data_IF_930197486505
#
_entry.id   IF_930197486505
#
_cell.length_a   1.000
_cell.length_b   1.000
_cell.length_c   1.000
_cell.angle_alpha   90.00
_cell.angle_beta   90.00
_cell.angle_gamma   90.00
#
_symmetry.space_group_name_H-M   'P 1'
#
loop_
_entity.id
_entity.type
_entity.pdbx_description
1 polymer ?
#
# COMPACT_ATOMS: atom_id res chain seq x y z
N UNK A 1 24.02 15.97 -9.64
CA UNK A 1 23.65 15.86 -7.88
C UNK A 1 22.65 14.50 -7.99
N UNK A 2 22.77 13.46 -7.38
CA UNK A 2 21.84 12.34 -7.23
C UNK A 2 20.90 12.66 -6.03
N UNK A 3 19.62 12.76 -6.71
CA UNK A 3 18.40 12.71 -6.02
C UNK A 3 18.52 12.04 -4.39
N UNK A 4 18.28 12.62 -3.30
CA UNK A 4 18.37 11.81 -2.09
C UNK A 4 17.77 10.74 -2.30
N UNK A 5 17.66 9.59 -2.28
CA UNK A 5 16.53 8.48 -1.85
C UNK A 5 16.46 7.86 -0.26
N UNK A 6 15.26 7.17 -0.28
CA UNK A 6 14.60 6.87 1.05
C UNK A 6 14.45 5.39 1.27
N UNK A 7 13.86 4.66 2.67
CA UNK A 7 13.26 3.75 2.61
C UNK A 7 11.66 3.67 2.89
N UNK A 8 11.18 2.96 1.91
CA UNK A 8 9.52 3.08 2.67
C UNK A 8 9.75 1.75 3.57
N UNK A 9 8.64 2.61 4.58
CA UNK A 9 8.32 1.88 5.74
C UNK A 9 6.73 1.65 5.40
N UNK A 10 6.09 0.36 5.54
CA UNK A 10 4.79 0.74 5.17
C UNK A 10 4.06 -0.42 5.63
N UNK A 11 2.56 -0.97 5.58
CA UNK A 11 1.95 -1.88 5.56
C UNK A 11 2.23 -3.02 4.71
N UNK A 12 2.17 -4.62 4.39
CA UNK A 12 1.91 -5.52 3.58
C UNK A 12 0.32 -5.69 2.97
N UNK A 13 0.17 -4.73 2.84
CA UNK A 13 -1.83 -4.29 2.39
C UNK A 13 -1.82 -3.87 0.71
N UNK A 14 -2.90 -3.50 0.42
CA UNK A 14 -2.97 -2.79 -0.96
C UNK A 14 -2.71 -1.59 -0.92
N UNK A 15 -3.04 -1.17 0.21
CA UNK A 15 -2.41 0.80 0.33
C UNK A 15 -1.09 0.95 0.65
N UNK A 16 -0.34 -0.34 1.13
CA UNK A 16 1.17 0.17 1.09
C UNK A 16 1.56 -0.10 -0.08
N UNK A 17 0.88 -1.24 -1.07
CA UNK A 17 1.49 -1.91 -2.30
C UNK A 17 1.53 -0.28 -3.48
N UNK A 18 0.50 0.48 -3.42
CA UNK A 18 -0.10 1.71 -3.78
C UNK A 18 0.65 2.56 -3.48
N UNK A 19 0.94 2.69 -2.40
CA UNK A 19 2.11 4.31 -1.67
C UNK A 19 3.72 3.90 -2.13
N UNK A 20 3.82 1.88 -2.26
CA UNK A 20 5.60 2.18 -2.99
C UNK A 20 5.04 2.26 -4.28
N UNK A 21 4.28 1.99 -5.28
CA UNK A 21 4.04 2.37 -6.36
C UNK A 21 4.37 3.76 -7.04
N UNK A 22 3.11 4.73 -6.07
CA UNK A 22 3.39 6.05 -6.75
C UNK A 22 4.75 6.81 -5.91
N UNK A 23 5.51 6.13 -4.57
CA UNK A 23 6.63 7.03 -4.15
C UNK A 23 7.86 6.53 -5.37
N UNK A 24 7.71 5.11 -5.76
CA UNK A 24 8.44 4.70 -6.78
C UNK A 24 8.60 5.21 -7.94
N UNK A 25 7.20 5.78 -8.36
CA UNK A 25 7.27 6.56 -9.80
C UNK A 25 7.76 8.27 -9.51
N UNK A 26 7.61 8.59 -8.93
CA UNK A 26 7.78 9.79 -8.63
C UNK A 26 9.87 10.04 -7.95
N UNK A 27 10.37 8.39 -7.83
CA UNK A 27 12.05 8.58 -8.24
C UNK A 27 12.74 8.50 -6.44
N UNK A 28 11.40 8.70 -5.23
CA UNK A 28 12.60 9.40 -4.21
C UNK A 28 12.01 7.70 -2.99
N UNK A 29 12.56 6.94 -3.97
CA UNK A 29 12.48 5.49 -2.48
C UNK A 29 13.38 4.80 -3.16
N UNK A 30 13.92 3.61 -2.28
CA UNK A 30 15.27 2.96 -2.92
C UNK A 30 14.93 1.21 -2.13
N UNK A 31 14.64 1.41 -1.27
CA UNK A 31 14.07 0.49 -0.38
C UNK A 31 12.50 0.39 0.46
N UNK A 32 12.37 -0.96 0.73
CA UNK A 32 11.09 -1.49 1.31
C UNK A 32 10.81 -1.86 2.14
N UNK A 33 10.27 -1.73 3.15
CA UNK A 33 10.14 -2.36 4.43
C UNK A 33 8.51 -2.99 4.54
N UNK A 34 8.06 -3.89 4.97
CA UNK A 34 7.26 -3.79 5.58
C UNK A 34 6.80 -4.70 6.82
N UNK A 35 6.27 -3.93 7.74
CA UNK A 35 5.99 -3.99 9.30
C UNK A 35 4.49 -3.95 9.22
N UNK A 36 4.08 -4.50 10.80
CA UNK A 36 2.82 -4.12 11.20
C UNK A 36 2.60 -3.34 12.05
N UNK A 37 1.36 -2.33 12.35
CA UNK A 37 1.43 -0.70 12.75
C UNK A 37 1.69 -1.17 14.69
N UNK A 38 1.63 -2.59 15.04
CA UNK A 38 1.58 -2.66 16.61
C UNK A 38 3.67 -2.87 16.37
N UNK A 39 3.90 -3.16 15.80
CA UNK A 39 5.80 -3.23 15.76
C UNK A 39 6.31 -2.03 16.21
N UNK A 40 5.65 -0.63 14.59
CA UNK A 40 5.70 0.80 14.86
C UNK A 40 5.55 1.25 16.36
N UNK A 41 4.32 0.76 16.79
CA UNK A 41 3.75 1.28 18.52
C UNK A 41 4.78 0.71 19.59
N UNK A 42 4.96 -0.49 19.67
CA UNK A 42 6.03 -0.73 20.64
C UNK A 42 7.59 -0.66 20.31
N UNK A 43 7.81 0.61 19.59
CA UNK A 43 9.14 0.51 19.05
C UNK A 43 10.42 -0.72 18.10
N UNK A 44 9.71 -1.61 17.78
CA UNK A 44 10.43 -2.74 17.43
C UNK A 44 10.90 -2.33 16.01
N UNK A 45 10.66 -1.29 15.26
CA UNK A 45 11.05 -0.95 13.79
C UNK A 45 11.63 0.36 14.18
N UNK A 46 13.52 0.17 13.84
CA UNK A 46 13.62 1.12 13.95
C UNK A 46 13.84 2.45 12.60
N UNK A 47 13.11 3.67 12.86
CA UNK A 47 13.05 4.51 12.31
C UNK A 47 14.09 5.87 12.38
N UNK A 48 14.00 6.34 11.19
CA UNK A 48 15.11 7.61 10.73
C UNK A 48 14.54 8.50 9.62
N UNK A 49 15.99 9.53 9.65
CA UNK A 49 15.53 10.49 8.45
C UNK A 49 15.57 10.28 7.43
N UNK A 50 15.97 8.66 6.89
CA UNK A 50 16.15 7.99 5.90
C UNK A 50 14.92 7.66 5.76
N UNK A 51 13.85 7.46 6.74
CA UNK A 51 12.67 6.24 6.10
C UNK A 51 11.72 7.22 5.61
N UNK A 52 11.07 7.19 5.07
CA UNK A 52 9.08 7.74 4.84
C UNK A 52 8.37 6.72 5.27
N UNK A 53 7.35 7.23 5.76
CA UNK A 53 6.37 5.74 6.46
C UNK A 53 5.01 6.45 5.86
N UNK A 54 4.39 5.29 5.09
CA UNK A 54 2.86 5.35 4.99
C UNK A 54 1.98 4.04 5.65
N UNK A 55 0.54 4.86 6.06
CA UNK A 55 -0.16 4.02 6.56
C UNK A 55 0.26 3.27 8.12
N UNK A 56 0.99 4.26 8.43
CA UNK A 56 1.85 3.61 10.00
C UNK A 56 1.46 4.84 11.11
N UNK A 57 1.55 4.54 12.30
CA UNK A 57 1.70 5.23 13.05
C UNK A 57 3.10 5.89 13.58
N UNK A 58 2.64 7.42 13.60
CA UNK A 58 3.93 8.47 13.46
C UNK A 58 4.61 7.96 14.21
N UNK A 59 6.18 7.91 14.00
CA UNK A 59 7.66 8.05 15.14
C UNK A 59 8.33 9.51 14.48
N UNK A 60 8.72 10.02 15.47
CA UNK A 60 9.86 11.15 15.59
C UNK A 60 10.98 10.99 15.00
N UNK A 61 11.53 11.74 14.16
CA UNK A 61 12.94 11.56 13.38
C UNK A 61 12.36 11.51 11.99
N UNK A 62 11.38 10.43 11.72
CA UNK A 62 11.34 9.94 10.10
C UNK A 62 11.48 11.13 9.15
N UNK A 63 12.02 11.00 8.32
CA UNK A 63 12.10 11.64 7.10
C UNK A 63 10.34 12.58 6.60
N UNK A 64 9.33 11.81 6.18
CA UNK A 64 7.87 12.02 5.46
C UNK A 64 7.53 10.94 6.37
N UNK A 65 5.89 10.90 7.06
CA UNK A 65 4.79 10.55 7.27
C UNK A 65 3.78 10.57 6.74
N UNK A 66 2.96 9.76 5.79
CA UNK A 66 1.79 10.15 5.07
C UNK A 66 0.61 8.44 5.97
N UNK A 67 -0.28 9.75 6.48
CA UNK A 67 -1.29 9.02 7.26
C UNK A 67 -2.86 9.47 6.63
N UNK A 68 -4.00 9.06 7.20
CA UNK A 68 -5.18 9.37 7.15
C UNK A 68 -6.47 8.79 8.35
N UNK A 69 -5.48 7.96 9.17
CA UNK A 69 -6.65 7.96 10.40
C UNK A 69 -6.85 9.26 11.12
N UNK A 70 -7.96 9.21 11.71
CA UNK A 70 -8.18 10.29 12.90
C UNK A 70 -7.70 10.21 14.33
N UNK A 71 -7.31 9.11 14.39
CA UNK A 71 -6.90 8.52 15.95
C UNK A 71 -5.30 8.99 15.60
N UNK A 72 -4.75 9.24 14.56
CA UNK A 72 -3.15 9.60 14.72
C UNK A 72 -2.84 11.39 14.31
N UNK A 73 -4.76 12.10 14.16
CA UNK A 73 -4.08 13.35 14.29
C UNK A 73 -4.50 13.84 16.30
N UNK A 74 -5.33 13.16 16.91
CA UNK A 74 -5.37 13.08 18.19
C UNK A 74 -4.64 12.61 18.83
N UNK A 75 -3.51 11.48 18.89
CA UNK A 75 -2.63 10.68 19.57
C UNK A 75 -0.98 11.80 19.11
N UNK A 76 -0.84 12.82 17.78
CA UNK A 76 0.31 13.50 17.86
C UNK A 76 -0.39 14.97 17.72
N UNK A 77 -0.37 15.39 18.76
CA UNK A 77 -0.60 16.89 19.10
C UNK A 77 0.34 17.66 18.39
N UNK A 78 0.52 19.08 18.00
CA UNK A 78 1.07 20.05 17.88
C UNK A 78 1.23 19.77 16.30
N UNK A 79 1.79 20.80 15.84
CA UNK A 79 2.11 20.89 14.53
C UNK A 79 3.73 19.91 13.99
N UNK A 80 3.49 19.56 13.26
CA UNK A 80 4.44 18.66 12.52
C UNK A 80 4.34 18.79 11.07
N UNK A 81 5.44 19.42 10.45
CA UNK A 81 5.81 19.93 8.86
C UNK A 81 5.95 18.34 8.20
N UNK A 82 6.31 17.63 9.04
CA UNK A 82 7.09 16.20 8.36
C UNK A 82 5.70 14.84 8.46
N UNK A 83 4.61 15.37 8.70
CA UNK A 83 3.17 14.29 9.03
C UNK A 83 2.30 14.89 8.33
N UNK A 84 2.25 14.44 6.82
CA UNK A 84 1.49 14.41 5.77
C UNK A 84 0.19 13.44 6.46
N UNK A 85 -0.79 14.67 6.74
CA UNK A 85 -2.13 13.99 6.98
C UNK A 85 -3.53 14.02 6.82
N UNK A 86 -4.37 13.73 6.38
CA UNK A 86 -5.37 14.05 5.78
C UNK A 86 -6.35 12.77 6.04
N UNK A 87 -7.14 13.29 7.80
CA UNK A 87 -7.91 12.52 8.15
C UNK A 87 -9.20 12.22 7.41
N UNK A 88 -10.20 13.03 6.04
CA UNK A 88 -10.48 12.87 5.23
C UNK A 88 -10.49 11.91 3.78
N UNK A 89 -9.05 11.30 4.09
CA UNK A 89 -8.55 10.85 3.16
C UNK A 89 -9.16 9.56 2.71
N UNK A 90 -9.50 8.78 1.94
CA UNK A 90 -10.02 6.96 2.15
C UNK A 90 -9.28 5.83 2.07
N UNK A 91 -7.56 6.81 1.66
CA UNK A 91 -6.55 6.15 2.18
C UNK A 91 -4.75 6.40 1.87
N UNK A 92 -4.07 6.05 2.67
CA UNK A 92 -2.58 7.03 2.81
C UNK A 92 -2.36 6.74 1.31
N UNK A 93 -2.37 5.41 0.39
CA UNK A 93 -2.13 6.17 -0.96
C UNK A 93 -2.79 7.37 -1.59
N UNK A 94 -3.65 7.72 -1.25
CA UNK A 94 -4.42 9.40 -1.90
C UNK A 94 -3.82 10.74 -1.00
N UNK A 95 -3.41 10.23 0.20
CA UNK A 95 -3.03 11.35 0.47
C UNK A 95 -1.37 11.73 0.06
N UNK A 96 -0.69 10.60 -0.84
CA UNK A 96 0.57 10.87 -1.13
C UNK A 96 0.32 10.63 -2.87
N UNK A 97 -0.71 10.16 -3.18
CA UNK A 97 -1.25 10.81 -4.94
C UNK A 97 -1.27 12.75 -4.75
N UNK A 98 -2.11 12.96 -3.59
CA UNK A 98 -2.71 14.41 -3.48
C UNK A 98 -0.85 15.22 -3.38
N UNK A 99 -0.45 15.01 -2.39
CA UNK A 99 0.93 15.49 -1.94
C UNK A 99 2.20 15.24 -3.31
N UNK A 100 1.75 14.93 -3.86
CA UNK A 100 2.56 14.61 -4.88
C UNK A 100 2.49 15.08 -6.63
N UNK A 101 1.33 15.75 -6.49
CA UNK A 101 0.30 17.09 -7.32
C UNK A 101 -1.01 15.88 -8.11
N UNK A 102 -1.27 14.53 -7.46
CA UNK A 102 -2.53 14.03 -8.21
C UNK A 102 -2.26 13.83 -10.13
N UNK A 103 -3.17 14.49 -10.99
CA UNK A 103 -3.29 14.29 -11.91
C UNK A 103 -1.96 14.56 -13.02
N UNK A 104 -1.54 15.57 -12.21
CA UNK A 104 0.03 16.53 -13.02
C UNK A 104 0.70 15.21 -13.00
N UNK A 105 1.14 14.64 -12.18
CA UNK A 105 2.36 13.45 -11.82
C UNK A 105 2.04 12.15 -12.16
N UNK A 106 1.07 11.92 -11.64
CA UNK A 106 0.92 10.62 -12.09
C UNK A 106 -0.55 9.98 -13.11
N UNK A 107 -0.27 8.96 -13.96
CA UNK A 107 -0.73 8.85 -15.32
C UNK A 107 -2.00 8.49 -15.06
N UNK A 108 -3.27 8.89 -15.86
CA UNK A 108 -4.38 8.52 -16.09
C UNK A 108 -4.87 7.25 -15.95
N UNK A 109 -3.99 6.23 -16.52
CA UNK A 109 -4.19 4.98 -16.52
C UNK A 109 -4.16 4.60 -15.17
N UNK A 110 -3.99 5.06 -14.03
CA UNK A 110 -3.69 4.87 -12.50
C UNK A 110 -4.80 4.86 -11.66
N UNK A 111 -6.02 5.47 -12.46
CA UNK A 111 -7.03 6.49 -11.57
C UNK A 111 -7.76 5.18 -11.53
N UNK A 112 -8.00 4.08 -12.18
CA UNK A 112 -8.85 3.01 -11.61
C UNK A 112 -8.06 2.49 -10.66
N UNK A 113 -7.07 1.99 -10.17
CA UNK A 113 -5.96 1.30 -9.00
C UNK A 113 -6.40 2.59 -8.15
N UNK A 114 -6.11 3.69 -8.24
CA UNK A 114 -6.63 4.76 -6.89
C UNK A 114 -8.10 5.14 -6.70
N UNK A 115 -9.25 4.73 -7.72
CA UNK A 115 -10.25 4.39 -7.37
C UNK A 115 -10.51 3.33 -5.95
N UNK A 116 -9.76 2.23 -6.76
CA UNK A 116 -9.69 0.68 -5.92
C UNK A 116 -9.02 0.85 -4.76
N UNK A 117 -8.35 1.39 -4.24
CA UNK A 117 -7.40 1.81 -2.88
C UNK A 117 -8.15 2.50 -1.80
N UNK A 118 -8.84 3.30 -3.02
CA UNK A 118 -9.39 4.38 -1.63
C UNK A 118 -11.22 3.46 -1.47
N UNK A 119 -11.65 2.59 -2.03
CA UNK A 119 -12.42 1.70 -1.59
C UNK A 119 -11.92 0.51 -0.90
N UNK A 120 -10.77 -0.35 -1.02
CA UNK A 120 -10.39 -1.03 -0.03
C UNK A 120 -10.08 -1.16 1.20
N UNK A 121 -9.25 0.57 1.28
CA UNK A 121 -9.15 0.79 2.64
C UNK A 121 -10.21 1.13 3.73
N UNK A 122 -11.39 2.05 2.68
CA UNK A 122 -12.47 2.49 3.78
C UNK A 122 -13.66 1.41 3.33
N UNK A 123 -13.60 0.27 2.62
CA UNK A 123 -14.78 -1.20 3.36
C UNK A 123 -15.63 -1.06 2.32
N UNK A 124 -15.98 0.37 1.20
CA UNK A 124 -16.65 0.35 0.94
C UNK A 124 -17.68 0.08 -0.66
N UNK A 125 -17.64 -1.89 -0.41
CA UNK A 125 -17.73 -2.57 -1.27
C UNK A 125 -19.27 -2.61 -1.52
N UNK A 126 -19.64 -2.98 -2.89
CA UNK A 126 -20.87 -3.55 -3.17
C UNK A 126 -21.10 -5.08 -2.81
N UNK A 127 -22.39 -5.65 -2.67
CA UNK A 127 -22.34 -7.12 -2.23
C UNK A 127 -21.90 -8.35 -3.57
N UNK A 128 -21.89 -7.35 -4.61
CA UNK A 128 -21.46 -8.53 -5.65
C UNK A 128 -20.09 -8.24 -6.06
N UNK A 129 -19.45 -6.96 -5.70
CA UNK A 129 -17.44 -7.10 -5.47
C UNK A 129 -17.36 -7.99 -4.40
N UNK A 130 -18.18 -7.88 -3.29
CA UNK A 130 -17.49 -8.72 -2.28
C UNK A 130 -17.34 -10.44 -2.69
N UNK A 131 -18.90 -10.62 -3.49
CA UNK A 131 -19.26 -12.00 -3.43
C UNK A 131 -18.56 -12.62 -4.85
N UNK A 132 -18.18 -11.79 -5.66
CA UNK A 132 -17.74 -11.89 -7.07
C UNK A 132 -16.80 -11.35 -7.46
N UNK A 133 -15.84 -10.66 -6.58
CA UNK A 133 -14.02 -10.22 -6.62
C UNK A 133 -13.39 -10.21 -8.42
N UNK A 134 -13.28 -9.38 -9.24
CA UNK A 134 -12.76 -9.30 -9.73
C UNK A 134 -11.66 -7.82 -10.03
N UNK A 135 -10.46 -8.00 -10.84
CA UNK A 135 -9.51 -6.56 -11.30
C UNK A 135 -9.09 -6.67 -9.68
N UNK A 136 -8.92 -4.96 -9.16
CA UNK A 136 -8.81 -4.81 -8.55
C UNK A 136 -8.98 -5.09 -6.77
N UNK A 137 -10.56 -5.18 -7.12
CA UNK A 137 -11.21 -5.47 -5.65
C UNK A 137 -10.59 -7.14 -5.26
N UNK A 138 -10.44 -8.04 -6.41
CA UNK A 138 -9.61 -9.42 -6.37
C UNK A 138 -8.48 -9.15 -5.65
N UNK A 139 -7.33 -8.00 -6.31
CA UNK A 139 -6.13 -7.85 -6.01
C UNK A 139 -6.09 -7.84 -4.08
N UNK A 140 -7.31 -6.62 -4.32
CA UNK A 140 -6.88 -6.30 -2.56
C UNK A 140 -6.99 -7.54 -2.02
N UNK A 141 -8.04 -8.09 -2.11
CA UNK A 141 -8.43 -9.43 -1.33
C UNK A 141 -7.22 -10.48 -0.84
N UNK A 142 -6.92 -10.76 -2.34
CA UNK A 142 -5.64 -11.66 -2.47
C UNK A 142 -4.59 -11.27 -1.59
N UNK A 143 -4.29 -10.11 -1.78
CA UNK A 143 -3.23 -9.44 -0.78
C UNK A 143 -3.52 -9.15 0.73
N UNK A 144 -4.79 -9.25 1.38
CA UNK A 144 -5.11 -9.10 2.28
C UNK A 144 -4.74 -10.40 3.06
N UNK A 145 -3.54 -10.21 4.46
CA UNK A 145 -3.70 -11.26 4.83
C UNK A 145 -4.65 -11.80 5.97
N UNK A 146 -5.99 -10.73 6.46
CA UNK A 146 -7.00 -11.24 6.57
C UNK A 146 -7.77 -12.39 5.67
N UNK A 147 -7.83 -12.31 4.64
CA UNK A 147 -7.72 -13.40 3.81
C UNK A 147 -8.09 -14.99 3.96
N UNK A 148 -6.35 -14.88 4.65
CA UNK A 148 -5.76 -15.97 5.49
C UNK A 148 -5.34 -17.07 4.29
N UNK A 149 -4.98 -16.39 3.00
CA UNK A 149 -4.21 -17.16 2.06
C UNK A 149 -3.07 -18.03 2.52
N UNK A 150 -2.15 -17.33 3.73
CA UNK A 150 -0.54 -17.20 4.20
C UNK A 150 -1.00 -18.60 4.93
N UNK A 151 -2.17 -19.06 4.89
CA UNK A 151 -1.71 -20.56 5.64
C UNK A 151 -1.67 -21.61 5.22
N UNK A 152 -1.97 -21.36 3.58
CA UNK A 152 -1.24 -22.11 2.88
C UNK A 152 -0.12 -22.27 2.35
N UNK A 153 0.80 -23.07 2.27
CA UNK A 153 2.48 -22.82 2.62
C UNK A 153 3.06 -23.41 1.38
N UNK A 154 1.78 -23.35 -0.08
CA UNK A 154 2.10 -24.23 -0.98
C UNK A 154 2.74 -23.06 -2.32
N UNK A 155 2.62 -21.76 -2.06
CA UNK A 155 2.83 -20.97 -2.60
C UNK A 155 4.47 -21.32 -3.33
N UNK A 156 4.59 -21.13 -4.59
CA UNK A 156 6.11 -20.40 -5.29
C UNK A 156 6.80 -19.59 -4.52
N UNK A 157 6.39 -18.71 -4.47
CA UNK A 157 7.22 -17.66 -3.77
C UNK A 157 6.45 -16.85 -2.44
N UNK A 158 7.15 -15.85 -1.37
CA UNK A 158 6.48 -16.06 -0.45
C UNK A 158 5.85 -14.37 -0.85
N UNK A 159 4.60 -14.26 0.30
CA UNK A 159 3.84 -12.75 -0.26
C UNK A 159 4.73 -11.54 -0.46
N UNK A 160 6.07 -11.63 0.61
CA UNK A 160 7.23 -10.89 0.80
C UNK A 160 7.47 -10.45 -0.88
N UNK A 161 8.16 -11.47 -1.56
CA UNK A 161 8.33 -11.25 -2.59
C UNK A 161 7.34 -11.38 -3.45
N UNK A 162 6.46 -11.73 -3.60
CA UNK A 162 5.38 -11.26 -4.65
C UNK A 162 4.90 -9.60 -4.70
N UNK A 163 4.79 -8.92 -3.03
CA UNK A 163 4.60 -7.22 -2.92
C UNK A 163 5.66 -7.00 -3.55
N UNK A 164 6.84 -7.41 -3.72
CA UNK A 164 8.11 -6.47 -4.38
C UNK A 164 8.02 -6.84 -5.84
N UNK A 165 7.60 -7.87 -6.33
CA UNK A 165 6.90 -8.06 -7.81
C UNK A 165 6.18 -7.22 -8.52
N UNK A 166 5.00 -7.49 -7.58
CA UNK A 166 3.91 -6.50 -7.58
C UNK A 166 4.40 -4.71 -7.71
N UNK A 167 5.03 -4.46 -7.29
CA UNK A 167 5.50 -2.85 -7.13
C UNK A 167 5.93 -2.73 -8.32
N UNK A 168 6.61 -3.18 -9.31
CA UNK A 168 7.11 -3.25 -10.36
C UNK A 168 5.99 -3.37 -11.65
N UNK A 169 5.44 -4.60 -11.28
CA UNK A 169 4.61 -4.89 -12.38
C UNK A 169 3.22 -3.59 -12.27
N UNK A 170 2.65 -3.27 -11.17
CA UNK A 170 1.49 -2.25 -11.11
C UNK A 170 2.12 -0.72 -12.03
N UNK A 171 3.50 -0.95 -12.02
CA UNK A 171 3.74 0.44 -13.05
C UNK A 171 3.87 0.31 -14.44
N UNK A 172 4.04 -0.45 -14.95
CA UNK A 172 3.94 -1.38 -16.62
C UNK A 172 3.24 -2.23 -17.06
N UNK A 173 1.95 -2.59 -16.06
CA UNK A 173 0.97 -3.85 -16.92
C UNK A 173 -0.66 -3.39 -16.07
N UNK A 174 -1.55 -3.96 -16.92
CA UNK A 174 -2.65 -3.59 -16.64
C UNK A 174 -2.90 -4.49 -15.29
N UNK A 175 -4.07 -4.21 -15.43
CA UNK A 175 -4.88 -5.40 -13.98
C UNK A 175 -5.20 -6.92 -14.63
N UNK A 176 -5.17 -6.75 -15.57
CA UNK A 176 -5.54 -8.51 -16.02
C UNK A 176 -4.53 -8.76 -16.49
N UNK A 177 -3.38 -8.10 -16.96
CA UNK A 177 -1.84 -8.75 -17.56
C UNK A 177 -1.82 -8.97 -15.46
N UNK A 178 -1.28 -8.13 -15.00
CA UNK A 178 -1.42 -8.31 -13.27
C UNK A 178 -1.83 -9.77 -12.51
N UNK A 179 -3.11 -9.80 -12.95
CA UNK A 179 -3.68 -11.46 -12.39
C UNK A 179 -3.52 -12.33 -12.90
N UNK A 180 -2.90 -12.45 -14.80
CA UNK A 180 -2.52 -13.63 -15.46
C UNK A 180 -0.78 -13.88 -14.79
N UNK A 181 -0.71 -13.20 -14.05
CA UNK A 181 1.47 -13.57 -13.50
C UNK A 181 0.82 -14.66 -13.57
N UNK A 182 2.00 -15.61 -12.89
CA UNK A 182 1.83 -17.26 -12.56
C UNK A 182 1.69 -17.15 -10.91
N UNK A 183 2.18 -16.51 -10.02
CA UNK A 183 2.30 -16.57 -8.97
C UNK A 183 0.97 -15.40 -8.14
N UNK A 184 0.34 -14.89 -9.21
CA UNK A 184 -0.69 -14.38 -8.66
C UNK A 184 -2.00 -15.18 -9.03
N UNK A 185 -1.68 -15.90 -10.30
CA UNK A 185 -3.01 -16.76 -10.58
C UNK A 185 -2.97 -17.90 -9.23
N UNK A 186 -1.50 -18.77 -9.05
CA UNK A 186 -1.66 -19.36 -7.74
C UNK A 186 -2.83 -18.93 -6.84
N UNK A 187 -2.53 -17.69 -6.38
CA UNK A 187 -3.51 -16.96 -5.05
C UNK A 187 -4.95 -17.02 -5.73
N UNK A 188 -5.07 -16.53 -6.89
CA UNK A 188 -6.73 -16.54 -7.44
C UNK A 188 -7.07 -17.55 -7.74
N UNK A 189 -6.21 -18.93 -8.01
CA UNK A 189 -7.23 -20.07 -7.70
C UNK A 189 -7.39 -20.92 -6.89
N UNK A 190 -6.48 -20.22 -5.16
CA UNK A 190 -6.88 -20.79 -3.89
C UNK A 190 -7.77 -20.09 -3.43
N UNK A 191 -8.03 -18.82 -3.72
CA UNK A 191 -9.10 -17.81 -3.23
C UNK A 191 -10.43 -18.55 -3.70
N UNK A 192 -10.74 -18.97 -5.33
CA UNK A 192 -12.05 -19.67 -5.43
C UNK A 192 -12.23 -20.58 -4.60
N UNK A 193 -10.91 -21.28 -4.51
CA UNK A 193 -11.14 -23.19 -3.84
C UNK A 193 -11.97 -22.55 -2.86
N UNK A 194 -11.84 -21.80 -2.26
CA UNK A 194 -12.19 -21.30 -0.42
C UNK A 194 -13.36 -20.17 -0.25
N UNK A 195 -13.49 -20.44 -1.75
CA UNK A 195 -14.64 -18.53 -1.52
C UNK A 195 -16.05 -19.20 -1.41
#
# INVERSE_FOLDING_TARGET
MATEKFRLVTRSDFDGLVCAVLLKKVGIIEDIKFVHPKDMQDGKVAISAKDITTNLPYVEGVHLAFDHHLSETIRNKGERSNHIIDPKAPSASRVVYQYYGGEKTFPAAWNEMMAAVDKGDSAKYDINEILNPSGWALMNFIMDARTGLGRFKEFRISNYQLMMELIEKCISLSIDEIIALPDVQERVQLFHKHA
#
